data_IF_489294745849
#
_entry.id   IF_489294745849
#
_cell.length_a   1.000
_cell.length_b   1.000
_cell.length_c   1.000
_cell.angle_alpha   90.00
_cell.angle_beta   90.00
_cell.angle_gamma   90.00
#
_symmetry.space_group_name_H-M   'P 1'
#
loop_
_entity.id
_entity.type
_entity.pdbx_description
1 polymer ?
#
# COMPACT_ATOMS: atom_id res chain seq x y z
N UNK A 1 1.39 7.16 -20.96
CA UNK A 1 0.60 6.32 -20.48
C UNK A 1 1.23 4.48 -19.85
N UNK A 2 1.70 4.68 -18.46
CA UNK A 2 1.92 3.77 -17.29
C UNK A 2 0.59 2.59 -17.74
N UNK A 3 1.15 1.16 -18.53
CA UNK A 3 0.57 -0.07 -18.60
C UNK A 3 0.62 -0.90 -17.61
N UNK A 4 1.90 -1.31 -17.10
CA UNK A 4 2.21 -2.14 -17.03
C UNK A 4 2.36 -2.29 -15.23
N UNK A 5 2.39 -1.22 -14.71
CA UNK A 5 2.25 -0.35 -13.35
C UNK A 5 0.72 -0.55 -12.94
N UNK A 6 -0.23 0.17 -13.98
CA UNK A 6 -1.73 -0.25 -13.44
C UNK A 6 -2.30 -1.59 -13.90
N UNK A 7 -1.22 -2.37 -14.47
CA UNK A 7 -1.77 -3.80 -14.12
C UNK A 7 -1.77 -4.61 -12.82
N UNK A 8 -0.53 -4.35 -12.64
CA UNK A 8 0.34 -4.80 -11.02
C UNK A 8 -1.07 -3.84 -9.91
N UNK A 9 -1.24 -2.63 -10.29
CA UNK A 9 -2.65 -2.12 -9.46
C UNK A 9 -3.72 -2.63 -9.49
N UNK A 10 -4.27 -2.68 -10.30
CA UNK A 10 -5.19 -3.93 -10.71
C UNK A 10 -5.71 -5.36 -9.89
N UNK A 11 -4.38 -5.94 -10.10
CA UNK A 11 -3.92 -6.84 -9.02
C UNK A 11 -4.09 -6.87 -7.72
N UNK A 12 -3.35 -5.20 -7.52
CA UNK A 12 -3.21 -4.99 -5.53
C UNK A 12 -4.84 -5.10 -5.29
N UNK A 13 -5.57 -4.04 -6.10
CA UNK A 13 -7.11 -3.80 -5.76
C UNK A 13 -7.99 -4.90 -5.74
N UNK A 14 -7.53 -6.27 -6.40
CA UNK A 14 -8.14 -7.31 -6.34
C UNK A 14 -7.65 -8.17 -4.86
N UNK A 15 -6.35 -7.96 -4.58
CA UNK A 15 -5.58 -8.67 -3.57
C UNK A 15 -6.06 -8.15 -2.05
N UNK A 16 -6.39 -6.70 -1.68
CA UNK A 16 -7.11 -6.09 -1.01
C UNK A 16 -8.04 -6.42 -1.19
N UNK A 17 -9.09 -6.49 -2.06
CA UNK A 17 -10.78 -7.21 -1.53
C UNK A 17 -10.88 -8.37 -1.02
N UNK A 18 -10.10 -9.13 -1.68
CA UNK A 18 -10.03 -10.46 -1.15
C UNK A 18 -9.95 -10.61 0.15
N UNK A 19 -8.80 -9.43 0.62
CA UNK A 19 -8.14 -9.68 2.09
C UNK A 19 -9.48 -8.71 3.21
N UNK A 20 -10.22 -7.79 2.84
CA UNK A 20 -11.33 -7.66 3.24
C UNK A 20 -12.30 -8.58 4.05
N UNK A 21 -12.51 -9.14 3.28
CA UNK A 21 -13.77 -10.58 3.53
C UNK A 21 -12.54 -11.90 4.44
N UNK A 22 -11.31 -12.01 4.30
CA UNK A 22 -10.94 -12.80 4.72
C UNK A 22 -10.27 -12.90 6.27
N UNK A 23 -11.23 -14.30 6.85
CA UNK A 23 -11.23 -14.28 8.43
C UNK A 23 -10.43 -15.47 8.62
N UNK A 24 -9.86 -16.18 7.91
CA UNK A 24 -8.74 -17.11 8.00
C UNK A 24 -6.68 -16.67 8.45
N UNK A 25 -6.80 -16.21 9.62
CA UNK A 25 -5.77 -15.92 9.87
C UNK A 25 -4.39 -16.45 8.43
N UNK A 26 -4.38 -17.85 8.45
CA UNK A 26 -2.90 -18.01 7.02
C UNK A 26 -3.39 -17.61 6.10
N UNK A 27 -4.65 -17.61 5.85
CA UNK A 27 -4.80 -16.54 4.37
C UNK A 27 -4.71 -15.26 4.39
N UNK A 28 -5.49 -14.64 5.11
CA UNK A 28 -5.41 -13.31 5.77
C UNK A 28 -3.29 -13.25 5.36
N UNK A 29 -2.34 -13.91 6.09
CA UNK A 29 -1.43 -13.47 6.16
C UNK A 29 -0.76 -13.59 4.66
N UNK A 30 -0.63 -14.95 4.24
CA UNK A 30 -0.48 -14.81 2.47
C UNK A 30 -1.27 -13.57 1.36
N UNK A 31 -2.62 -12.84 1.65
CA UNK A 31 -2.69 -12.39 1.28
C UNK A 31 -2.31 -10.69 1.50
N UNK A 32 -1.76 -10.25 2.83
CA UNK A 32 -1.00 -9.52 3.21
C UNK A 32 0.36 -9.61 2.13
N UNK A 33 0.85 -10.24 2.54
CA UNK A 33 2.09 -10.83 1.82
C UNK A 33 2.13 -10.69 0.37
N UNK A 34 0.80 -10.97 -0.59
CA UNK A 34 0.66 -10.61 -1.78
C UNK A 34 0.20 -9.01 -2.11
N UNK A 35 -0.84 -8.58 -1.39
CA UNK A 35 -0.80 -6.96 -1.42
C UNK A 35 0.15 -6.06 -1.16
N UNK A 36 1.13 -6.21 -0.33
CA UNK A 36 2.14 -5.80 0.29
C UNK A 36 3.47 -5.34 -1.14
N UNK A 37 3.98 -6.70 -1.18
CA UNK A 37 4.73 -7.26 -2.81
C UNK A 37 4.09 -6.50 -3.97
N UNK A 38 2.81 -6.43 -4.41
CA UNK A 38 2.30 -5.82 -5.27
C UNK A 38 2.15 -4.28 -5.11
N UNK A 39 1.87 -3.84 -4.05
CA UNK A 39 2.07 -2.58 -3.66
C UNK A 39 3.60 -1.96 -3.89
N UNK A 40 4.55 -3.03 -3.37
CA UNK A 40 6.01 -2.66 -4.05
C UNK A 40 6.16 -2.52 -5.40
N UNK A 41 5.13 -3.60 -6.20
CA UNK A 41 5.70 -3.79 -7.17
C UNK A 41 5.26 -3.05 -8.42
N UNK A 42 4.36 -1.84 -8.07
CA UNK A 42 3.52 -0.67 -9.04
C UNK A 42 4.52 0.19 -9.06
N UNK A 43 5.00 0.71 -7.69
CA UNK A 43 6.79 1.19 -8.13
C UNK A 43 7.90 0.70 -8.84
N UNK A 44 8.40 -0.36 -9.19
CA UNK A 44 9.41 -1.11 -9.18
C UNK A 44 8.98 -1.09 -10.91
N UNK A 45 8.14 -1.60 -11.33
CA UNK A 45 7.54 -1.88 -12.92
C UNK A 45 7.58 -0.31 -13.24
N UNK A 46 6.57 0.56 -12.75
CA UNK A 46 6.58 1.82 -12.65
C UNK A 46 8.63 2.48 -13.63
N UNK A 47 9.34 2.33 -12.62
CA UNK A 47 10.48 2.68 -13.23
C UNK A 47 11.53 1.58 -13.79
N UNK A 48 11.67 0.82 -13.82
CA UNK A 48 12.32 -0.34 -14.31
C UNK A 48 11.53 -0.73 -16.20
N UNK A 49 10.06 -1.10 -15.93
CA UNK A 49 9.28 -1.85 -16.77
C UNK A 49 8.86 -0.63 -17.69
N UNK A 50 8.15 0.73 -17.04
CA UNK A 50 7.24 1.52 -17.80
C UNK A 50 8.24 2.49 -18.37
N UNK A 51 8.88 2.96 -17.57
CA UNK A 51 10.27 3.73 -18.04
C UNK A 51 11.21 3.77 -19.15
N UNK A 52 11.37 2.70 -19.48
CA UNK A 52 11.76 1.88 -20.83
C UNK A 52 11.35 2.10 -22.27
N UNK A 53 9.70 2.69 -22.15
CA UNK A 53 8.92 2.78 -23.14
C UNK A 53 9.36 4.23 -23.99
N UNK A 54 9.75 5.40 -23.26
CA UNK A 54 10.20 6.38 -23.68
C UNK A 54 10.76 6.98 -23.14
N UNK A 55 11.48 7.62 -23.81
CA UNK A 55 12.63 9.14 -22.96
C UNK A 55 11.10 10.07 -21.96
N UNK A 56 9.95 10.44 -22.99
CA UNK A 56 8.80 11.58 -21.75
C UNK A 56 8.62 10.93 -20.96
N UNK A 57 7.89 9.25 -20.54
CA UNK A 57 7.77 8.61 -19.68
C UNK A 57 8.97 8.65 -18.87
N UNK A 58 9.85 8.11 -18.53
CA UNK A 58 10.97 8.34 -17.86
C UNK A 58 11.32 9.59 -16.95
N UNK A 59 11.33 10.59 -18.14
CA UNK A 59 11.39 12.27 -17.24
C UNK A 59 10.54 12.09 -16.44
N UNK A 60 9.22 11.73 -17.25
CA UNK A 60 7.77 12.56 -16.42
C UNK A 60 8.06 11.78 -14.81
N UNK A 61 8.56 10.19 -14.35
CA UNK A 61 8.28 9.63 -13.58
C UNK A 61 9.49 9.76 -12.87
N UNK A 62 10.47 10.30 -13.02
CA UNK A 62 11.56 11.07 -12.17
C UNK A 62 11.15 12.25 -11.65
N UNK A 63 10.55 12.85 -12.53
CA UNK A 63 10.28 13.90 -12.03
C UNK A 63 9.60 13.94 -10.92
N UNK A 64 8.43 12.97 -10.38
CA UNK A 64 7.22 12.52 -10.14
C UNK A 64 7.85 11.69 -8.87
N UNK A 65 9.00 11.42 -9.20
CA UNK A 65 9.41 10.80 -8.03
C UNK A 65 10.75 11.31 -7.00
N UNK A 66 10.85 12.75 -7.80
CA UNK A 66 11.86 13.59 -7.32
C UNK A 66 11.09 14.55 -6.03
N UNK A 67 10.01 14.80 -6.57
CA UNK A 67 8.99 15.66 -6.11
C UNK A 67 8.36 14.84 -4.76
N UNK A 68 8.06 13.86 -4.89
CA UNK A 68 7.75 12.78 -3.95
C UNK A 68 9.00 12.88 -2.68
N UNK A 69 10.03 12.94 -3.08
CA UNK A 69 11.26 12.87 -1.86
C UNK A 69 11.23 14.39 -1.48
N UNK A 70 11.32 15.48 -2.42
CA UNK A 70 11.17 16.71 -1.80
C UNK A 70 10.38 16.69 -0.69
N UNK A 71 8.76 16.27 -0.53
CA UNK A 71 7.58 16.52 -0.18
C UNK A 71 7.32 14.94 0.66
N UNK A 72 8.45 14.29 1.48
CA UNK A 72 8.52 12.94 1.77
C UNK A 72 7.19 13.19 3.16
N UNK A 73 6.78 13.78 3.66
CA UNK A 73 5.71 14.47 4.98
C UNK A 73 4.19 13.99 4.48
N UNK A 74 4.02 14.69 3.14
CA UNK A 74 2.97 14.45 2.04
C UNK A 74 2.59 12.98 1.85
N UNK A 75 3.97 12.59 1.59
CA UNK A 75 4.01 10.73 0.65
C UNK A 75 3.98 9.84 1.83
N UNK A 76 3.75 10.05 2.92
CA UNK A 76 4.10 8.77 4.40
C UNK A 76 3.37 7.68 3.61
N UNK A 77 2.18 7.40 2.63
CA UNK A 77 1.80 6.42 2.90
C UNK A 77 2.54 5.27 2.07
N UNK A 78 3.63 6.37 0.97
CA UNK A 78 4.39 5.66 0.21
C UNK A 78 6.10 5.01 0.89
N UNK A 79 6.48 6.19 1.72
CA UNK A 79 7.68 6.11 3.00
C UNK A 79 7.33 5.86 3.70
N UNK A 80 6.51 5.67 4.80
CA UNK A 80 6.67 5.34 6.21
C UNK A 80 5.40 3.92 6.38
N UNK A 81 5.18 3.00 5.11
CA UNK A 81 3.98 2.15 4.79
C UNK A 81 4.87 1.13 3.71
N UNK A 82 4.73 1.45 2.15
CA UNK A 82 5.12 0.63 1.39
C UNK A 82 6.06 -0.17 1.54
N UNK A 83 7.18 1.33 1.47
CA UNK A 83 8.63 1.10 2.00
C UNK A 83 8.75 -0.25 2.63
N UNK A 84 8.46 0.01 3.93
CA UNK A 84 8.85 0.17 5.74
C UNK A 84 8.14 -1.76 5.85
N UNK A 85 7.22 -1.30 5.40
CA UNK A 85 5.65 -2.87 5.43
C UNK A 85 6.76 -3.66 5.21
N UNK A 86 7.13 -3.49 3.09
CA UNK A 86 8.07 -4.36 2.18
C UNK A 86 9.07 -4.98 2.98
N UNK A 87 10.05 -4.22 3.67
CA UNK A 87 11.08 -4.63 4.06
C UNK A 87 10.49 -5.38 5.31
N UNK A 88 9.93 -5.43 6.39
CA UNK A 88 9.39 -6.48 7.21
C UNK A 88 9.18 -7.61 6.52
N UNK A 89 8.14 -7.36 6.03
CA UNK A 89 7.46 -8.56 5.25
C UNK A 89 8.31 -9.49 4.77
N UNK A 90 9.39 -9.06 3.34
CA UNK A 90 9.93 -9.74 2.80
C UNK A 90 11.31 -10.17 2.97
N UNK A 91 11.88 -9.30 3.93
CA UNK A 91 12.82 -9.71 4.06
C UNK A 91 13.47 -10.21 6.06
N UNK A 92 11.96 -10.10 6.69
CA UNK A 92 12.47 -10.62 8.14
C UNK A 92 11.01 -11.70 8.05
N UNK A 93 10.25 -11.33 7.30
CA UNK A 93 8.80 -12.41 7.14
C UNK A 93 8.06 -11.83 8.85
N UNK A 94 8.33 -11.07 8.74
CA UNK A 94 7.19 -10.18 10.04
C UNK A 94 6.37 -9.46 9.68
N UNK A 95 5.30 -9.45 9.93
CA UNK A 95 4.12 -8.63 9.78
C UNK A 95 3.88 -7.69 10.98
N UNK A 96 3.29 -6.25 10.44
CA UNK A 96 3.46 -4.62 11.05
C UNK A 96 1.91 -4.78 12.06
N UNK A 97 1.17 -6.03 11.53
CA UNK A 97 0.46 -5.97 12.72
C UNK A 97 -0.04 -6.84 13.61
N UNK A 98 -1.48 -6.55 14.58
CA UNK A 98 -2.18 -7.51 15.04
C UNK A 98 -2.82 -8.64 14.89
N UNK A 99 -2.56 -9.57 15.12
CA UNK A 99 -3.51 -10.63 14.33
C UNK A 99 -4.26 -11.69 15.66
N UNK A 100 -5.16 -11.56 15.49
CA UNK A 100 -6.07 -12.62 16.99
C UNK A 100 -6.79 -12.01 17.66
N UNK A 101 -6.86 -11.75 18.79
CA UNK A 101 -7.91 -11.59 19.95
C UNK A 101 -7.54 -10.29 20.35
N UNK A 102 -8.00 -8.81 19.79
CA UNK A 102 -7.85 -7.74 20.15
C UNK A 102 -9.06 -7.03 20.88
N UNK A 103 -7.98 -6.73 21.76
CA UNK A 103 -8.95 -6.02 23.52
C UNK A 103 -9.26 -4.35 22.23
N UNK A 104 -10.46 -4.14 22.47
CA UNK A 104 -10.72 -2.90 22.13
C UNK A 104 -11.44 -1.81 23.51
N UNK A 105 -11.14 -0.55 23.35
CA UNK A 105 -12.03 0.04 24.33
C UNK A 105 -13.33 1.64 23.34
N UNK A 106 -14.30 0.72 23.73
CA UNK A 106 -15.69 1.50 22.91
C UNK A 106 -15.73 2.63 23.84
N UNK A 107 -15.69 3.95 23.71
CA UNK A 107 -16.04 5.21 23.83
C UNK A 107 -17.30 5.96 23.13
N UNK A 108 -17.94 6.01 24.40
CA UNK A 108 -18.00 6.82 25.42
C UNK A 108 -18.56 5.95 26.51
N UNK A 109 -18.77 4.92 26.57
CA UNK A 109 -19.19 4.14 27.82
C UNK A 109 -17.70 3.30 28.58
N UNK A 110 -16.77 3.50 28.16
CA UNK A 110 -15.44 2.94 29.13
C UNK A 110 -15.49 1.45 28.67
N UNK A 111 -16.37 0.63 28.23
CA UNK A 111 -15.89 -0.99 28.13
C UNK A 111 -14.74 -1.66 27.20
N UNK A 112 -14.73 -2.65 27.47
CA UNK A 112 -13.48 -2.91 26.67
C UNK A 112 -13.82 -4.61 26.26
N UNK A 113 -14.05 -5.00 24.85
CA UNK A 113 -14.42 -5.59 23.98
C UNK A 113 -13.02 -6.74 23.38
N UNK A 114 -13.49 -7.85 23.69
CA UNK A 114 -12.40 -8.80 22.64
C UNK A 114 -13.03 -9.30 21.39
N UNK A 115 -12.57 -8.22 20.18
CA UNK A 115 -12.80 -9.08 18.92
C UNK A 115 -12.46 -10.25 18.44
N UNK A 116 -13.41 -10.50 17.45
CA UNK A 116 -12.68 -11.84 16.74
C UNK A 116 -11.71 -11.79 16.25
N UNK A 117 -11.33 -12.82 15.80
CA UNK A 117 -10.09 -13.02 14.93
C UNK A 117 -10.10 -12.75 13.84
N UNK A 118 -9.61 -11.14 13.46
CA UNK A 118 -9.45 -10.25 11.89
C UNK A 118 -10.42 -9.48 11.57
N UNK A 119 -11.08 -9.42 12.55
CA UNK A 119 -11.95 -8.03 12.60
C UNK A 119 -11.58 -6.98 12.59
N UNK A 120 -10.29 -6.62 13.16
CA UNK A 120 -9.18 -5.62 13.19
C UNK A 120 -7.93 -5.86 13.39
N UNK A 121 -7.57 -5.70 12.18
CA UNK A 121 -5.81 -5.85 12.50
C UNK A 121 -4.77 -4.44 12.47
N UNK A 122 -5.18 -4.43 14.03
CA UNK A 122 -4.24 -2.77 13.78
C UNK A 122 -2.07 -2.49 13.69
N UNK A 123 -2.18 -1.87 13.04
CA UNK A 123 -0.42 -2.04 12.80
C UNK A 123 -0.24 -1.35 13.88
N UNK A 124 0.72 -1.94 14.26
CA UNK A 124 1.78 -2.28 15.41
C UNK A 124 2.60 -0.83 15.86
N UNK A 125 3.25 -0.60 14.92
CA UNK A 125 3.97 0.63 15.44
C UNK A 125 3.98 1.96 13.70
N UNK A 126 5.03 2.71 13.36
CA UNK A 126 4.94 3.74 12.69
C UNK A 126 3.82 4.83 12.75
N UNK A 127 3.73 5.70 11.36
CA UNK A 127 2.75 6.38 11.23
C UNK A 127 1.38 6.04 11.87
N UNK A 128 0.72 4.91 10.78
CA UNK A 128 -0.38 4.22 11.15
C UNK A 128 -0.79 3.09 12.22
N UNK A 129 0.25 3.54 13.05
CA UNK A 129 0.08 2.27 14.27
C UNK A 129 -1.33 2.75 14.75
N UNK A 130 -1.93 1.69 15.40
CA UNK A 130 -3.53 1.57 15.68
C UNK A 130 -4.31 1.93 14.50
N UNK A 131 -4.11 1.83 13.62
CA UNK A 131 -4.91 2.04 12.18
C UNK A 131 -5.09 0.82 11.73
N UNK A 132 -6.56 0.14 10.99
CA UNK A 132 -6.52 -1.25 10.78
C UNK A 132 -5.88 -1.88 9.28
N UNK A 133 -4.72 -2.32 9.10
CA UNK A 133 -4.05 -2.67 8.03
C UNK A 133 -4.19 -2.84 6.64
N UNK A 134 -5.77 -3.13 6.56
CA UNK A 134 -6.41 -3.16 5.43
C UNK A 134 -7.09 -1.59 4.89
N UNK A 135 -7.03 -0.86 5.79
CA UNK A 135 -7.68 0.83 5.34
C UNK A 135 -6.22 1.57 5.30
N UNK A 136 -5.01 1.15 5.69
CA UNK A 136 -3.76 1.36 4.98
C UNK A 136 -3.21 1.03 3.80
N UNK A 137 -3.54 0.02 3.50
CA UNK A 137 -3.54 -0.60 2.08
C UNK A 137 -4.34 -0.26 1.30
N UNK A 138 -5.58 0.40 0.74
CA UNK A 138 -6.25 1.19 0.89
C UNK A 138 -5.97 2.15 0.38
N UNK A 139 -5.56 3.15 1.64
CA UNK A 139 -4.43 4.30 1.22
C UNK A 139 -3.75 3.84 0.04
N UNK A 140 -2.69 3.47 -0.17
CA UNK A 140 -1.92 2.59 -0.44
C UNK A 140 -2.07 2.77 -2.07
N UNK A 141 -3.46 2.04 -2.19
CA UNK A 141 -3.98 2.20 -3.72
C UNK A 141 -4.23 3.61 -3.98
N UNK A 142 -4.89 3.84 -3.31
CA UNK A 142 -5.41 5.35 -3.76
C UNK A 142 -4.08 6.05 -4.05
N UNK A 143 -3.30 6.25 -3.31
CA UNK A 143 -1.78 6.99 -3.70
C UNK A 143 -1.63 6.73 -4.58
N UNK A 144 -1.45 5.41 -5.02
CA UNK A 144 -0.49 4.94 -6.51
C UNK A 144 -2.11 5.17 -7.34
N UNK A 145 -3.11 5.24 -7.64
CA UNK A 145 -3.94 6.03 -8.18
C UNK A 145 -3.63 7.21 -9.02
N UNK A 146 -3.82 8.17 -7.92
CA UNK A 146 -3.31 9.66 -7.85
C UNK A 146 -2.24 9.85 -8.11
N UNK A 147 -0.74 8.92 -8.39
CA UNK A 147 0.36 9.31 -8.67
C UNK A 147 0.38 8.69 -10.04
N UNK A 148 -0.26 7.57 -10.83
CA UNK A 148 -0.14 7.36 -12.05
C UNK A 148 -1.07 8.31 -13.02
N UNK A 149 -2.04 8.60 -12.11
CA UNK A 149 -2.94 9.83 -12.69
C UNK A 149 -2.31 10.97 -13.69
N UNK A 150 -1.42 11.20 -12.19
CA UNK A 150 -0.03 12.67 -12.34
C UNK A 150 0.69 12.07 -13.79
N UNK A 151 1.13 11.49 -13.22
CA UNK A 151 2.12 10.80 -14.51
C UNK A 151 1.66 11.09 -16.23
N UNK A 152 0.40 9.83 -15.83
CA UNK A 152 -0.03 9.80 -17.20
C UNK A 152 -0.38 11.02 -18.27
N UNK A 153 -1.07 11.63 -17.28
CA UNK A 153 -1.70 13.25 -17.50
C UNK A 153 -0.47 13.94 -18.20
N UNK A 154 0.85 14.45 -17.88
CA UNK A 154 2.03 15.07 -18.37
C UNK A 154 2.57 14.02 -19.23
N UNK A 155 2.43 13.25 -19.51
CA UNK A 155 2.77 12.34 -20.84
C UNK A 155 1.98 12.91 -21.79
N UNK A 156 0.53 12.66 -21.53
CA UNK A 156 -0.30 13.30 -22.78
C UNK A 156 -0.66 14.45 -23.59
N UNK A 157 0.14 15.62 -22.17
CA UNK A 157 0.00 16.85 -22.41
C UNK A 157 1.62 17.06 -23.44
N UNK A 158 2.10 16.46 -23.35
CA UNK A 158 3.65 16.11 -24.20
C UNK A 158 3.63 15.91 -25.17
N UNK A 159 2.22 14.98 -25.62
CA UNK A 159 1.71 14.67 -27.34
C UNK A 159 1.17 15.12 -28.41
#
# INVERSE_FOLDING_TARGET
MTLVARKVLRDLECAHALLEVEERPEQFRVLWVAGVALARAVGHVLNKVDSSRSAELRRAISIAYSGCKAERKLHRVFFDFILDERNSVLKEYEFGFLSGPTEVLIVPVGHTEILDQQLFCPLVSGHFAGEDCRDVLGMAIDWWHTHLDAIDSVVADHK
#
